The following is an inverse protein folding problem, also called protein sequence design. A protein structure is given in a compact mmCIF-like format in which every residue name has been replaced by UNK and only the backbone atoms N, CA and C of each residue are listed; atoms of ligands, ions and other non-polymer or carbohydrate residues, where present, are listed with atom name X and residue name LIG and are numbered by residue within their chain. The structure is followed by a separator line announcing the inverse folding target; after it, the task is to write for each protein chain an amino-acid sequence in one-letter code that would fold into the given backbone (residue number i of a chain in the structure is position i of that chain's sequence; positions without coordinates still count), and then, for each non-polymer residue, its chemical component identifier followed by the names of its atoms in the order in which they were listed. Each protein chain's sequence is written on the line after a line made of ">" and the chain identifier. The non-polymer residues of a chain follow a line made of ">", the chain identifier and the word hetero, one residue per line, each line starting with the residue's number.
data_IF_121858391314
#
_entry.id   IF_121858391314
#
_cell.length_a   1.000
_cell.length_b   1.000
_cell.length_c   1.000
_cell.angle_alpha   90.00
_cell.angle_beta   90.00
_cell.angle_gamma   90.00
#
_symmetry.space_group_name_H-M   'P 1'
#
loop_
_entity.id
_entity.type
_entity.pdbx_description
1 polymer ?
#
# COMPACT_ATOMS: atom_id res chain seq x y z
N UNK A 1 -6.54 12.29 -3.31
CA UNK A 1 -6.51 11.29 -3.65
C UNK A 1 -6.85 10.58 -4.24
N UNK A 2 -6.33 9.37 -4.68
CA UNK A 2 -6.40 8.76 -6.08
C UNK A 2 -6.17 7.39 -5.57
N UNK A 3 -6.93 5.94 -6.34
CA UNK A 3 -6.99 4.92 -6.29
C UNK A 3 -7.04 4.01 -7.17
N UNK A 4 -6.19 3.19 -7.63
CA UNK A 4 -5.94 2.45 -8.59
C UNK A 4 -6.54 0.68 -8.11
N UNK A 5 -7.39 -0.06 -8.61
CA UNK A 5 -7.69 -1.27 -7.61
C UNK A 5 -7.43 -2.32 -8.68
N UNK A 6 -7.01 -3.43 -8.29
CA UNK A 6 -6.78 -4.89 -9.09
C UNK A 6 -7.86 -5.39 -8.46
N UNK A 7 -9.00 -6.48 -8.86
CA UNK A 7 -9.03 -7.56 -8.45
C UNK A 7 -7.98 -8.58 -9.03
N UNK A 8 -7.05 -9.57 -8.28
CA UNK A 8 -6.18 -11.02 -8.24
C UNK A 8 -6.55 -11.83 -7.43
N UNK A 9 -5.74 -12.75 -8.37
CA UNK A 9 -5.54 -13.72 -7.45
C UNK A 9 -4.78 -14.46 -6.65
N UNK A 10 -3.41 -13.49 -6.57
CA UNK A 10 -2.54 -13.75 -5.73
C UNK A 10 -2.09 -12.44 -6.05
N UNK A 11 -1.48 -11.59 -5.15
CA UNK A 11 0.04 -10.70 -5.14
C UNK A 11 0.83 -10.43 -4.27
N UNK A 12 2.20 -10.13 -4.35
CA UNK A 12 3.47 -9.97 -3.50
C UNK A 12 3.98 -8.40 -3.49
N UNK A 13 4.35 -7.98 -1.93
CA UNK A 13 5.08 -7.22 -2.22
C UNK A 13 6.11 -7.24 -1.29
N UNK A 14 7.76 -7.31 -2.20
CA UNK A 14 8.84 -7.48 -1.95
C UNK A 14 9.52 -6.47 -1.38
N UNK A 15 10.38 -6.00 -0.35
CA UNK A 15 11.43 -4.67 0.01
C UNK A 15 12.63 -5.75 0.10
N UNK A 16 13.90 -4.81 -0.45
CA UNK A 16 15.16 -5.67 -0.52
C UNK A 16 15.02 -6.92 -0.64
N UNK A 17 14.54 -7.96 -1.75
CA UNK A 17 14.12 -9.36 -1.82
C UNK A 17 13.51 -9.92 -0.60
N UNK A 18 12.92 -9.29 0.53
CA UNK A 18 12.29 -9.86 2.00
C UNK A 18 10.97 -9.65 1.23
N UNK A 19 10.40 -10.43 1.48
CA UNK A 19 8.63 -10.19 1.46
C UNK A 19 8.37 -9.66 2.75
N UNK A 20 7.32 -8.51 2.73
CA UNK A 20 6.86 -7.51 2.92
C UNK A 20 5.28 -7.37 3.27
N UNK A 21 4.62 -8.07 2.34
CA UNK A 21 3.18 -8.72 2.32
C UNK A 21 3.13 -9.24 1.21
N UNK A 22 2.16 -10.50 1.57
CA UNK A 22 1.37 -11.26 0.50
C UNK A 22 -0.14 -11.43 0.68
N UNK A 23 -1.07 -11.48 -0.47
CA UNK A 23 -2.51 -12.40 -0.49
C UNK A 23 -2.56 -13.35 -1.79
N UNK A 24 -3.56 -13.93 -0.83
CA UNK A 24 -4.25 -14.63 -2.25
C UNK A 24 -5.04 -14.04 -2.79
N UNK A 25 -6.39 -14.65 -3.25
CA UNK A 25 -7.73 -13.53 -3.60
C UNK A 25 -8.06 -12.85 -2.92
N UNK A 26 -8.02 -11.50 -3.79
CA UNK A 26 -8.51 -10.25 -2.75
C UNK A 26 -8.47 -9.07 -3.96
N UNK A 27 -7.69 -7.74 -3.79
CA UNK A 27 -7.43 -6.53 -4.30
C UNK A 27 -6.55 -6.05 -4.05
N UNK A 28 -5.41 -5.49 -4.78
CA UNK A 28 -4.20 -5.06 -4.71
C UNK A 28 -4.66 -3.37 -5.34
N UNK A 29 -4.25 -2.82 -4.08
CA UNK A 29 -4.61 -1.08 -4.24
C UNK A 29 -3.36 -0.48 -4.30
N UNK A 30 -3.11 0.60 -5.85
CA UNK A 30 -2.39 1.37 -6.10
C UNK A 30 -3.08 2.49 -5.36
N UNK A 31 -2.36 3.29 -4.18
CA UNK A 31 -2.61 4.56 -3.76
C UNK A 31 -1.82 5.82 -3.96
N UNK A 32 -2.55 6.66 -4.67
CA UNK A 32 -2.08 8.07 -5.29
C UNK A 32 -2.26 8.87 -4.03
N UNK A 33 -1.24 9.32 -2.50
CA UNK A 33 -1.36 10.26 -2.01
C UNK A 33 -0.82 11.71 -2.29
N UNK A 34 -1.77 12.76 -2.40
CA UNK A 34 -1.66 13.83 -2.69
C UNK A 34 -0.39 15.04 -1.91
N UNK A 35 -0.50 16.29 -2.01
CA UNK A 35 0.61 16.66 -0.94
C UNK A 35 -0.31 16.92 0.65
N UNK A 36 0.93 16.52 1.40
CA UNK A 36 0.43 16.46 3.44
C UNK A 36 -0.25 17.82 3.46
N UNK A 37 -1.77 17.71 3.47
CA UNK A 37 -2.46 18.84 4.52
C UNK A 37 -4.19 18.74 3.62
N UNK A 38 -3.99 18.37 2.48
CA UNK A 38 -5.11 17.80 2.14
C UNK A 38 -6.11 16.83 2.43
N UNK A 39 -6.59 16.89 3.11
CA UNK A 39 -7.52 16.29 4.09
C UNK A 39 -8.09 14.39 3.58
N UNK A 40 -7.93 13.31 4.45
CA UNK A 40 -8.61 12.50 3.62
C UNK A 40 -7.35 11.16 3.85
N UNK A 41 -6.85 11.26 4.60
CA UNK A 41 -5.69 9.76 5.90
C UNK A 41 -6.05 8.58 5.77
N UNK A 42 -5.56 7.88 4.81
CA UNK A 42 -5.16 6.43 4.93
C UNK A 42 -4.44 6.40 5.93
N UNK A 43 -4.97 5.43 6.83
CA UNK A 43 -3.76 4.69 8.28
C UNK A 43 -2.60 4.08 7.80
N UNK A 44 -1.38 4.70 7.05
CA UNK A 44 -0.75 3.72 6.13
C UNK A 44 -0.31 2.51 7.15
N UNK A 45 -0.61 1.29 5.99
CA UNK A 45 -0.29 -0.07 6.76
C UNK A 45 1.43 -0.50 6.71
N UNK A 46 2.34 0.03 7.70
CA UNK A 46 3.17 0.21 8.17
C UNK A 46 3.85 -1.13 8.14
N UNK A 47 4.58 -1.94 7.17
CA UNK A 47 4.99 -2.84 7.32
C UNK A 47 6.04 -3.05 8.87
N UNK A 48 6.27 -4.55 9.32
CA UNK A 48 7.11 -4.66 10.43
C UNK A 48 7.95 -4.30 10.60
N UNK A 49 9.01 -3.95 9.66
CA UNK A 49 10.26 -3.68 9.05
C UNK A 49 10.58 -1.91 8.78
N UNK A 50 9.76 -1.47 8.57
CA UNK A 50 9.96 0.18 8.36
C UNK A 50 9.26 1.19 8.37
N UNK A 51 9.35 2.18 9.48
CA UNK A 51 8.41 3.17 9.85
C UNK A 51 9.04 4.44 9.35
N UNK A 52 8.91 4.74 7.54
CA UNK A 52 9.52 5.71 7.18
C UNK A 52 8.64 6.79 7.31
N UNK A 53 9.11 8.13 8.07
CA UNK A 53 8.27 8.90 8.36
C UNK A 53 8.43 10.13 7.05
N UNK A 54 7.08 10.82 6.52
CA UNK A 54 6.96 11.77 5.67
C UNK A 54 7.76 11.94 4.56
N UNK A 55 7.92 11.09 3.55
CA UNK A 55 7.54 11.69 1.92
C UNK A 55 6.02 11.05 1.43
N UNK A 56 5.62 11.94 0.37
CA UNK A 56 4.28 11.56 -0.35
C UNK A 56 4.53 10.30 -1.36
N UNK A 57 4.24 9.14 -0.67
CA UNK A 57 4.73 7.93 -0.80
C UNK A 57 3.67 7.30 -2.01
N UNK A 58 3.38 7.23 -3.13
CA UNK A 58 2.98 6.32 -3.94
C UNK A 58 2.88 4.77 -2.72
N UNK A 59 1.53 4.43 -2.11
CA UNK A 59 1.37 3.03 -1.47
C UNK A 59 0.84 2.55 -1.88
N UNK A 60 1.58 1.13 -2.26
CA UNK A 60 0.45 0.00 -2.49
C UNK A 60 0.33 -0.72 -1.41
N UNK A 61 -1.27 -1.05 -1.19
CA UNK A 61 -1.71 -1.63 -0.08
C UNK A 61 -2.61 -2.96 -0.71
N UNK A 62 -2.68 -3.79 0.57
CA UNK A 62 -3.23 -5.23 -0.11
C UNK A 62 -4.26 -5.37 0.83
N UNK A 63 -5.32 -5.56 0.45
CA UNK A 63 -7.17 -5.64 0.95
C UNK A 63 -7.56 -7.33 0.68
N UNK A 64 -7.32 -7.74 1.91
CA UNK A 64 -7.77 -9.30 1.29
C UNK A 64 -9.73 -8.63 2.09
N UNK A 65 -10.04 -9.03 0.70
CA UNK A 65 -11.71 -9.03 1.02
C UNK A 65 -12.70 -10.31 2.06
#
# INVERSE_FOLDING_TARGET
>A
MRAVVQRVDRARVSVDGAVSGEIGRGLLVYVGGGPPGAGGGLKKNSPPHKKEKGVGGCGCVIKKI
#
